data_IF_144905036590
#
_entry.id   IF_144905036590
#
_cell.length_a   1.000
_cell.length_b   1.000
_cell.length_c   1.000
_cell.angle_alpha   90.00
_cell.angle_beta   90.00
_cell.angle_gamma   90.00
#
_symmetry.space_group_name_H-M   'P 1'
#
loop_
_entity.id
_entity.type
_entity.pdbx_description
1 polymer ?
#
# COMPACT_ATOMS: atom_id res chain seq x y z
N UNK A 1 5.90 25.58 -25.93
CA UNK A 1 4.97 24.17 -26.78
C UNK A 1 5.42 22.36 -26.08
N UNK A 2 4.32 22.15 -25.51
CA UNK A 2 4.21 20.64 -25.29
C UNK A 2 4.06 19.71 -26.54
N UNK A 3 3.87 18.41 -26.15
CA UNK A 3 3.69 17.28 -27.02
C UNK A 3 3.01 16.39 -26.58
N UNK A 4 2.00 16.24 -26.57
CA UNK A 4 1.21 15.14 -26.09
C UNK A 4 1.67 13.43 -26.52
N UNK A 5 2.29 12.75 -25.67
CA UNK A 5 2.37 11.13 -26.52
C UNK A 5 1.43 10.25 -25.81
N UNK A 6 0.94 9.61 -26.28
CA UNK A 6 0.48 8.61 -25.85
C UNK A 6 0.63 7.01 -26.36
N UNK A 7 1.07 6.23 -25.04
CA UNK A 7 0.87 4.68 -25.02
C UNK A 7 -0.25 3.87 -25.05
N UNK A 8 0.38 2.57 -25.88
CA UNK A 8 -0.70 1.76 -25.22
C UNK A 8 -0.44 0.53 -24.00
N UNK A 9 0.77 1.19 -23.17
CA UNK A 9 1.03 0.44 -21.85
C UNK A 9 1.92 1.04 -21.33
N UNK A 10 2.40 0.66 -19.63
CA UNK A 10 3.31 1.45 -18.96
C UNK A 10 4.31 0.53 -20.00
N UNK A 11 4.68 -0.52 -20.16
CA UNK A 11 5.88 -0.91 -20.70
C UNK A 11 6.48 -0.27 -21.84
N UNK A 12 5.34 0.06 -22.57
CA UNK A 12 5.71 1.06 -24.16
C UNK A 12 6.16 2.66 -23.33
N UNK A 13 5.57 2.87 -22.24
CA UNK A 13 6.04 4.30 -21.96
C UNK A 13 7.68 4.45 -21.13
N UNK A 14 8.04 3.31 -20.46
CA UNK A 14 9.04 2.63 -19.92
C UNK A 14 10.11 2.43 -21.17
N UNK A 15 9.86 2.04 -22.29
CA UNK A 15 11.23 1.84 -23.43
C UNK A 15 11.12 3.24 -24.14
N UNK A 16 9.97 4.13 -24.14
CA UNK A 16 10.41 5.48 -25.05
C UNK A 16 10.98 6.07 -24.13
N UNK A 17 11.04 6.21 -22.48
CA UNK A 17 11.58 6.76 -21.25
C UNK A 17 13.20 6.43 -21.33
N UNK A 18 13.44 5.26 -21.42
CA UNK A 18 15.05 4.88 -21.73
C UNK A 18 15.67 4.92 -22.92
N UNK A 19 14.31 5.11 -24.52
CA UNK A 19 15.33 5.57 -25.67
C UNK A 19 15.81 7.04 -25.62
N UNK A 20 14.86 7.70 -25.14
CA UNK A 20 15.00 9.37 -25.18
C UNK A 20 15.54 10.24 -24.07
N UNK A 21 15.84 9.38 -22.66
CA UNK A 21 16.61 9.81 -21.93
C UNK A 21 18.02 10.05 -22.11
N UNK A 22 19.14 9.52 -23.12
CA UNK A 22 20.20 10.10 -23.63
C UNK A 22 20.62 11.14 -24.19
N UNK A 23 19.30 11.60 -24.82
CA UNK A 23 18.79 12.38 -25.61
C UNK A 23 18.74 13.28 -25.08
N UNK A 24 18.01 13.76 -24.22
CA UNK A 24 17.60 14.69 -23.21
C UNK A 24 19.01 15.13 -22.47
N UNK A 25 20.03 14.23 -22.29
CA UNK A 25 20.99 14.91 -21.02
C UNK A 25 21.62 15.42 -22.04
N UNK A 26 22.22 14.72 -23.06
CA UNK A 26 23.07 15.67 -24.03
C UNK A 26 22.35 17.04 -24.46
N UNK A 27 21.09 16.71 -25.14
CA UNK A 27 20.62 18.09 -25.38
C UNK A 27 20.34 19.40 -23.71
N UNK A 28 20.42 19.07 -22.63
CA UNK A 28 20.35 19.98 -21.22
C UNK A 28 21.80 20.16 -21.47
N UNK A 29 22.71 19.33 -21.51
CA UNK A 29 24.44 19.81 -21.82
C UNK A 29 24.44 20.56 -22.05
N UNK A 30 23.89 20.51 -23.72
CA UNK A 30 24.54 21.49 -24.65
C UNK A 30 23.97 23.15 -24.39
N UNK A 31 22.87 22.69 -24.06
CA UNK A 31 22.04 24.15 -23.54
C UNK A 31 22.68 24.45 -22.75
N UNK A 32 23.32 24.80 -21.64
CA UNK A 32 23.92 24.98 -20.23
C UNK A 32 25.41 25.53 -20.81
N UNK A 33 25.95 25.01 -21.85
CA UNK A 33 27.23 25.08 -22.43
C UNK A 33 27.03 26.54 -23.80
N UNK A 34 25.83 26.03 -24.57
CA UNK A 34 25.77 27.53 -25.56
C UNK A 34 25.18 28.78 -24.73
N UNK A 35 24.22 28.26 -23.14
CA UNK A 35 24.13 29.52 -22.36
C UNK A 35 24.97 30.53 -21.76
N UNK A 36 26.15 29.27 -21.28
CA UNK A 36 27.15 30.33 -20.47
C UNK A 36 28.24 30.58 -21.76
N UNK A 37 28.62 29.96 -22.89
CA UNK A 37 29.29 30.87 -24.13
C UNK A 37 28.68 32.24 -24.15
N UNK A 38 27.40 31.82 -24.73
CA UNK A 38 26.71 33.29 -24.89
C UNK A 38 26.57 34.02 -24.24
N UNK A 39 26.11 33.57 -22.71
CA UNK A 39 26.42 34.97 -21.77
C UNK A 39 27.66 35.84 -21.47
N UNK A 40 28.61 34.73 -22.00
CA UNK A 40 30.00 35.27 -21.49
C UNK A 40 30.79 35.97 -23.22
N UNK A 41 29.84 36.20 -24.09
CA UNK A 41 30.49 36.34 -25.38
C UNK A 41 29.20 38.33 -25.60
N UNK A 42 28.16 38.53 -25.03
CA UNK A 42 27.30 39.31 -24.54
C UNK A 42 27.75 40.73 -23.34
N UNK A 43 28.80 39.86 -22.67
CA UNK A 43 29.75 40.57 -21.36
C UNK A 43 30.66 40.66 -22.22
N UNK A 44 31.23 40.75 -22.90
CA UNK A 44 32.53 41.11 -23.68
C UNK A 44 32.95 42.01 -24.50
N UNK A 45 31.67 41.83 -25.72
CA UNK A 45 31.71 42.21 -27.38
C UNK A 45 30.59 42.99 -27.68
N UNK A 46 29.51 42.95 -26.84
CA UNK A 46 28.27 43.41 -27.17
C UNK A 46 27.13 42.46 -28.01
N UNK A 47 26.12 43.11 -27.97
CA UNK A 47 25.06 41.88 -28.60
C UNK A 47 25.06 41.82 -30.44
N UNK A 48 26.08 41.26 -30.90
CA UNK A 48 25.94 41.12 -32.53
C UNK A 48 25.28 39.77 -32.41
N UNK A 49 24.17 39.40 -33.52
CA UNK A 49 23.23 38.17 -33.87
C UNK A 49 24.11 37.21 -34.34
N UNK A 50 24.12 36.37 -33.45
CA UNK A 50 25.05 34.97 -33.67
C UNK A 50 23.97 34.37 -34.39
N UNK A 51 24.52 34.04 -35.78
CA UNK A 51 23.63 33.12 -37.01
C UNK A 51 23.52 31.69 -36.03
N UNK A 52 22.61 31.20 -35.27
CA UNK A 52 22.64 29.64 -34.45
C UNK A 52 22.45 28.94 -35.65
N UNK A 53 22.87 28.05 -35.73
CA UNK A 53 22.56 26.56 -36.86
C UNK A 53 21.18 26.35 -36.04
N UNK A 54 20.09 26.01 -36.24
CA UNK A 54 19.38 25.55 -35.93
C UNK A 54 19.25 23.86 -35.35
N UNK A 55 19.91 23.26 -35.66
CA UNK A 55 19.83 21.90 -35.10
C UNK A 55 18.77 21.08 -35.65
N UNK A 56 18.82 19.59 -35.31
CA UNK A 56 18.14 19.33 -35.95
C UNK A 56 16.77 18.99 -35.06
N UNK A 57 15.55 18.80 -35.47
CA UNK A 57 14.18 18.62 -34.51
C UNK A 57 14.47 17.78 -32.90
N UNK A 58 15.36 16.55 -33.31
CA UNK A 58 15.57 15.58 -31.88
C UNK A 58 16.36 16.40 -30.78
N UNK A 59 17.40 17.80 -31.44
CA UNK A 59 17.85 18.48 -30.71
C UNK A 59 17.06 19.75 -29.98
N UNK A 60 15.56 20.00 -30.52
CA UNK A 60 15.02 20.89 -29.88
C UNK A 60 14.45 20.61 -28.48
N UNK A 61 14.37 18.97 -28.42
CA UNK A 61 13.95 18.39 -27.19
C UNK A 61 14.70 18.48 -25.76
N UNK A 62 13.94 18.97 -24.92
CA UNK A 62 14.71 19.54 -23.79
C UNK A 62 14.62 19.04 -22.15
N UNK A 63 13.46 18.53 -22.32
CA UNK A 63 12.89 17.65 -20.87
C UNK A 63 11.35 17.31 -21.16
N UNK A 64 11.34 15.78 -20.11
CA UNK A 64 9.59 15.06 -20.13
C UNK A 64 9.28 16.05 -18.92
N UNK A 65 8.01 16.27 -19.05
CA UNK A 65 6.50 16.45 -18.17
C UNK A 65 5.99 15.34 -17.86
N UNK A 66 5.75 15.35 -16.04
CA UNK A 66 4.70 14.36 -15.86
C UNK A 66 4.69 12.74 -16.13
N UNK A 67 5.65 12.83 -16.59
CA UNK A 67 6.15 11.52 -16.86
C UNK A 67 6.62 10.60 -15.67
N UNK A 68 6.77 10.87 -14.72
CA UNK A 68 6.68 10.39 -13.20
C UNK A 68 5.72 9.90 -12.34
N UNK A 69 4.29 10.18 -13.26
CA UNK A 69 3.22 10.30 -12.45
C UNK A 69 2.93 8.67 -12.73
N UNK A 70 2.22 8.14 -11.34
CA UNK A 70 1.81 6.24 -11.43
C UNK A 70 0.93 6.38 -11.50
N UNK A 71 0.41 5.48 -12.65
CA UNK A 71 -0.64 5.57 -13.50
C UNK A 71 -1.81 4.97 -12.78
N UNK A 72 -1.72 4.58 -11.85
CA UNK A 72 -3.24 4.46 -11.04
C UNK A 72 -3.60 5.74 -10.20
N UNK A 73 -2.82 6.91 -10.22
CA UNK A 73 -2.93 8.70 -9.89
C UNK A 73 -3.15 9.34 -10.96
N UNK A 74 -2.64 9.10 -12.18
CA UNK A 74 -2.92 9.85 -13.43
C UNK A 74 -4.52 9.64 -14.23
N UNK A 75 -4.57 7.98 -13.60
CA UNK A 75 -6.17 7.86 -14.13
C UNK A 75 -7.02 8.20 -13.01
N UNK A 76 -6.95 8.06 -12.15
CA UNK A 76 -7.54 8.85 -10.86
C UNK A 76 -7.90 10.23 -10.94
N UNK A 77 -6.87 11.23 -11.37
CA UNK A 77 -6.64 12.21 -11.49
C UNK A 77 -7.97 12.60 -12.94
N UNK A 78 -6.94 12.31 -13.80
CA UNK A 78 -7.91 12.40 -15.40
C UNK A 78 -9.06 11.74 -15.23
N UNK A 79 -9.85 11.16 -14.63
CA UNK A 79 -11.34 10.64 -14.53
C UNK A 79 -11.80 11.30 -13.11
N UNK A 80 -11.36 12.19 -12.50
CA UNK A 80 -11.81 12.50 -10.86
C UNK A 80 -12.72 11.37 -9.84
N UNK A 81 -11.55 10.20 -10.15
CA UNK A 81 -12.53 9.39 -9.06
C UNK A 81 -11.19 9.48 -7.59
N UNK A 82 -12.03 9.34 -6.82
CA UNK A 82 -11.86 9.69 -5.38
C UNK A 82 -12.17 8.33 -4.38
N UNK A 83 -11.20 7.67 -3.85
CA UNK A 83 -11.49 7.09 -2.45
C UNK A 83 -12.58 7.58 -1.73
N UNK A 84 -13.56 6.79 -1.62
CA UNK A 84 -14.50 7.92 -0.08
C UNK A 84 -15.91 8.15 -0.41
N UNK A 85 -15.95 8.50 -2.02
CA UNK A 85 -16.90 8.39 -2.93
C UNK A 85 -18.06 7.43 -3.45
N UNK A 86 -19.19 7.43 -3.25
CA UNK A 86 -19.72 6.39 -3.80
C UNK A 86 -20.01 7.02 -5.11
N UNK A 87 -19.95 5.78 -6.53
CA UNK A 87 -19.97 5.77 -7.42
C UNK A 87 -21.12 4.59 -8.29
N UNK A 88 -21.64 5.26 -9.30
CA UNK A 88 -22.74 3.86 -9.97
C UNK A 88 -21.44 3.75 -11.36
N UNK A 89 -21.21 2.20 -11.45
CA UNK A 89 -20.59 1.67 -12.22
C UNK A 89 -21.29 0.70 -13.10
N UNK A 90 -21.34 1.29 -14.59
CA UNK A 90 -21.98 0.60 -15.52
C UNK A 90 -21.10 -0.54 -16.29
N UNK A 91 -21.33 -1.92 -16.63
CA UNK A 91 -20.03 -2.51 -17.46
C UNK A 91 -20.07 -2.09 -18.39
N UNK A 92 -19.00 -2.70 -19.59
CA UNK A 92 -18.52 -2.33 -20.45
C UNK A 92 -19.12 -2.23 -21.68
N UNK A 93 -18.65 -0.84 -22.48
CA UNK A 93 -19.39 -0.94 -23.71
C UNK A 93 -18.79 -1.30 -24.71
N UNK A 94 -19.24 -0.72 -25.73
CA UNK A 94 -18.07 -1.10 -26.87
C UNK A 94 -16.91 -0.92 -26.91
N UNK A 95 -16.31 0.08 -25.90
CA UNK A 95 -14.58 0.37 -25.70
C UNK A 95 -13.81 -0.43 -24.87
N UNK A 96 -14.88 -1.42 -24.70
CA UNK A 96 -14.25 -2.48 -23.24
C UNK A 96 -14.14 -1.34 -21.86
N UNK A 97 -14.14 0.19 -21.98
CA UNK A 97 -14.04 0.61 -20.27
C UNK A 97 -15.57 0.59 -19.58
N UNK A 98 -15.43 0.74 -18.59
CA UNK A 98 -16.09 1.10 -17.26
C UNK A 98 -16.56 2.13 -17.57
N UNK A 99 -17.70 2.93 -17.12
CA UNK A 99 -18.39 3.79 -17.02
C UNK A 99 -18.11 4.20 -15.54
N UNK A 100 -17.61 5.07 -14.91
CA UNK A 100 -17.67 5.30 -13.86
C UNK A 100 -18.48 6.62 -13.23
N UNK A 101 -19.70 6.94 -12.95
CA UNK A 101 -20.25 7.92 -12.59
C UNK A 101 -20.39 8.29 -10.68
N UNK A 102 -19.88 9.32 -10.71
CA UNK A 102 -20.33 9.51 -8.95
C UNK A 102 -21.92 9.61 -8.98
N UNK A 103 -21.78 9.02 -7.81
CA UNK A 103 -23.66 8.86 -7.17
C UNK A 103 -23.82 10.44 -6.56
N UNK A 104 -24.68 11.15 -7.29
CA UNK A 104 -25.20 12.76 -6.83
C UNK A 104 -25.56 13.17 -5.12
N UNK A 105 -26.28 11.46 -4.67
CA UNK A 105 -27.30 11.61 -3.37
C UNK A 105 -26.56 10.88 -1.95
N UNK A 106 -25.86 9.99 -2.55
CA UNK A 106 -24.89 8.99 -1.39
C UNK A 106 -23.71 9.66 -1.05
N UNK A 107 -23.81 10.48 -0.17
CA UNK A 107 -22.82 11.55 0.47
C UNK A 107 -22.34 10.91 1.98
N UNK A 108 -23.18 10.42 3.28
CA UNK A 108 -22.93 9.44 3.97
C UNK A 108 -21.06 8.17 3.46
N UNK A 109 -20.12 8.00 4.21
CA UNK A 109 -19.15 6.83 3.79
C UNK A 109 -20.03 5.39 3.90
N UNK A 110 -19.39 4.78 3.64
CA UNK A 110 -19.24 3.49 3.90
C UNK A 110 -18.84 2.91 5.08
N UNK A 111 -19.91 2.27 5.83
CA UNK A 111 -19.13 1.72 7.04
C UNK A 111 -18.35 0.00 6.64
N UNK A 112 -16.95 0.65 6.51
CA UNK A 112 -16.16 -1.15 6.11
C UNK A 112 -16.41 -2.11 7.41
N UNK A 113 -16.11 -3.72 7.17
CA UNK A 113 -15.47 -4.17 8.21
C UNK A 113 -14.43 -3.69 8.76
N UNK A 114 -14.03 -3.11 9.61
CA UNK A 114 -13.14 -2.75 10.11
C UNK A 114 -12.41 -3.86 11.60
N UNK A 115 -11.09 -4.48 11.06
CA UNK A 115 -10.56 -5.16 12.00
C UNK A 115 -9.32 -4.91 12.84
N UNK A 116 -9.01 -4.57 14.00
CA UNK A 116 -7.61 -4.04 15.03
C UNK A 116 -7.33 -5.36 15.53
N UNK A 117 -6.33 -5.89 15.39
CA UNK A 117 -5.67 -7.16 16.47
C UNK A 117 -4.91 -6.60 16.76
N UNK A 118 -3.63 -7.33 17.72
CA UNK A 118 -2.42 -7.45 18.44
C UNK A 118 -2.34 -8.81 18.60
N UNK A 119 -1.08 -9.59 18.48
CA UNK A 119 -0.61 -10.42 19.10
C UNK A 119 0.44 -10.59 20.61
N UNK A 120 0.00 -11.36 21.35
CA UNK A 120 1.35 -11.59 22.40
C UNK A 120 2.09 -13.18 21.93
N UNK A 121 2.93 -12.91 22.55
CA UNK A 121 4.22 -14.15 22.03
C UNK A 121 5.22 -14.15 23.63
N UNK A 122 5.43 -15.60 23.16
CA UNK A 122 6.42 -15.78 24.10
C UNK A 122 7.64 -15.05 24.14
N UNK A 123 8.57 -15.16 25.24
CA UNK A 123 9.90 -14.65 24.61
C UNK A 123 10.97 -14.97 25.96
N UNK A 124 12.35 -14.91 25.26
CA UNK A 124 13.49 -15.26 26.47
C UNK A 124 13.45 -14.05 27.58
N UNK A 125 13.92 -14.19 28.92
CA UNK A 125 14.12 -13.12 29.74
C UNK A 125 15.08 -11.93 29.06
N UNK A 126 15.18 -10.85 29.40
CA UNK A 126 16.19 -9.94 28.61
C UNK A 126 16.42 -10.07 27.22
N UNK A 127 15.49 -10.57 26.22
CA UNK A 127 15.98 -10.58 24.86
C UNK A 127 14.22 -10.19 24.00
N UNK A 128 14.33 -9.68 22.63
CA UNK A 128 13.36 -9.30 22.18
C UNK A 128 12.91 -10.84 21.50
N UNK A 129 11.50 -11.10 21.45
CA UNK A 129 10.69 -12.34 20.65
C UNK A 129 11.50 -12.66 19.44
N UNK A 130 11.59 -14.02 19.12
CA UNK A 130 12.11 -14.12 18.21
C UNK A 130 11.05 -15.30 17.50
N UNK A 131 10.26 -15.31 16.08
CA UNK A 131 9.19 -15.76 15.60
C UNK A 131 9.99 -17.28 15.21
N UNK A 132 11.58 -17.71 14.75
CA UNK A 132 12.14 -18.76 15.04
C UNK A 132 11.55 -19.90 15.86
N UNK A 133 11.40 -19.82 17.16
CA UNK A 133 11.04 -19.85 18.63
C UNK A 133 10.27 -19.86 19.53
N UNK A 134 9.65 -18.69 19.43
CA UNK A 134 8.74 -18.03 20.14
C UNK A 134 7.72 -18.30 19.67
N UNK A 135 6.43 -18.98 20.31
CA UNK A 135 5.46 -19.02 19.95
C UNK A 135 4.49 -17.65 20.74
N UNK A 136 3.19 -17.69 19.50
CA UNK A 136 1.95 -17.43 19.69
C UNK A 136 1.13 -17.53 20.70
N UNK A 137 1.61 -16.96 21.59
CA UNK A 137 0.14 -17.42 23.32
C UNK A 137 -1.17 -16.85 22.63
N UNK A 138 -1.36 -15.60 22.37
CA UNK A 138 -2.27 -15.42 22.48
C UNK A 138 -2.86 -14.08 20.69
N UNK A 139 -3.89 -14.07 20.10
CA UNK A 139 -4.24 -13.09 19.74
C UNK A 139 -5.47 -12.16 19.77
N UNK A 140 -5.42 -11.08 20.17
CA UNK A 140 -6.74 -9.98 20.44
C UNK A 140 -7.10 -9.38 18.97
N UNK A 141 -8.28 -9.37 18.82
CA UNK A 141 -9.08 -8.43 17.64
C UNK A 141 -9.97 -7.90 18.05
N UNK A 142 -10.53 -6.94 17.43
CA UNK A 142 -11.72 -6.46 17.57
C UNK A 142 -12.19 -6.07 16.28
N UNK A 143 -13.48 -6.25 15.83
CA UNK A 143 -14.37 -6.48 14.56
C UNK A 143 -15.64 -5.74 14.69
N UNK A 144 -15.42 -4.26 14.25
CA UNK A 144 -16.72 -3.27 14.25
C UNK A 144 -17.60 -3.61 16.16
N UNK A 145 -16.20 -3.28 17.07
CA UNK A 145 -16.97 -3.30 18.49
C UNK A 145 -17.09 -4.33 19.26
N UNK A 146 -16.99 -5.95 18.64
CA UNK A 146 -17.05 -7.05 19.07
C UNK A 146 -16.11 -7.15 19.45
N UNK A 147 -15.12 -7.32 20.53
CA UNK A 147 -13.70 -8.34 20.61
C UNK A 147 -13.84 -9.68 20.65
N UNK A 148 -12.72 -10.47 20.47
CA UNK A 148 -12.66 -12.03 20.05
C UNK A 148 -10.79 -11.60 20.99
N UNK A 149 -11.17 -13.16 21.84
CA UNK A 149 -9.17 -13.29 22.06
C UNK A 149 -9.32 -14.97 21.94
N UNK A 150 -8.21 -15.20 21.52
CA UNK A 150 -7.87 -16.29 20.66
C UNK A 150 -6.61 -16.84 21.69
N UNK A 151 -6.84 -17.98 22.48
CA UNK A 151 -5.43 -18.57 23.07
C UNK A 151 -5.08 -19.49 22.68
N UNK A 152 -3.89 -20.09 22.81
CA UNK A 152 -2.99 -20.85 23.21
C UNK A 152 -2.76 -22.21 24.15
N UNK A 153 -3.78 -22.93 24.68
CA UNK A 153 -3.34 -23.36 26.04
C UNK A 153 -2.45 -24.17 26.15
N UNK A 154 -1.46 -24.62 25.16
CA UNK A 154 -0.35 -25.06 25.01
C UNK A 154 0.60 -24.78 25.90
N UNK A 155 0.45 -22.97 26.09
CA UNK A 155 1.71 -21.67 26.95
C UNK A 155 0.85 -21.66 28.18
N UNK A 156 -0.79 -20.85 27.84
CA UNK A 156 -1.57 -20.30 29.26
C UNK A 156 -1.66 -22.19 29.56
N UNK A 157 -2.21 -21.81 30.77
CA UNK A 157 -2.33 -22.64 32.04
C UNK A 157 -3.51 -22.72 32.44
N UNK A 158 -4.59 -22.24 32.04
CA UNK A 158 -5.99 -22.36 32.40
C UNK A 158 -6.96 -21.91 31.48
N UNK A 159 -8.22 -22.40 31.04
CA UNK A 159 -9.21 -21.78 30.20
C UNK A 159 -9.78 -20.60 30.65
N UNK A 160 -9.96 -19.52 29.97
CA UNK A 160 -10.21 -18.27 29.85
C UNK A 160 -11.98 -17.80 29.93
N UNK A 161 -12.93 -17.60 30.52
CA UNK A 161 -13.83 -17.66 30.21
C UNK A 161 -13.98 -16.02 29.62
N UNK A 162 -15.81 -16.32 28.73
CA UNK A 162 -15.66 -14.71 28.23
C UNK A 162 -16.02 -13.57 28.89
N UNK A 163 -15.32 -12.25 28.70
CA UNK A 163 -15.00 -10.88 29.74
C UNK A 163 -15.10 -9.97 29.24
N UNK A 164 -15.13 -8.87 29.56
CA UNK A 164 -15.97 -7.36 29.61
C UNK A 164 -14.77 -6.42 30.22
N UNK A 165 -14.06 -5.60 28.83
CA UNK A 165 -13.08 -4.75 29.46
C UNK A 165 -13.84 -3.34 28.75
N UNK A 166 -13.84 -2.24 29.30
CA UNK A 166 -14.83 -1.55 29.12
C UNK A 166 -14.20 -0.47 29.71
N UNK A 167 -12.95 0.34 29.23
CA UNK A 167 -11.61 1.17 29.92
C UNK A 167 -12.37 2.63 30.30
N UNK A 168 -13.93 2.76 29.37
CA UNK A 168 -14.45 3.85 29.30
C UNK A 168 -15.70 3.43 28.64
N UNK A 169 -16.56 4.55 28.85
CA UNK A 169 -18.29 3.89 28.71
C UNK A 169 -18.15 4.09 27.10
N UNK A 170 -18.02 4.97 26.38
CA UNK A 170 -17.48 4.65 24.50
C UNK A 170 -16.84 3.49 24.36
N UNK A 171 -15.92 3.28 24.99
CA UNK A 171 -15.31 2.11 24.63
C UNK A 171 -16.14 0.89 25.16
N UNK A 172 -16.60 0.31 24.83
CA UNK A 172 -17.11 -1.22 24.99
C UNK A 172 -16.12 -2.17 24.61
N UNK A 173 -16.18 -3.43 25.26
CA UNK A 173 -14.78 -4.22 25.12
C UNK A 173 -15.68 -5.43 25.03
N UNK A 174 -16.87 -6.16 24.83
CA UNK A 174 -17.26 -6.99 25.03
C UNK A 174 -16.49 -8.71 24.23
N UNK A 175 -15.60 -9.31 25.09
CA UNK A 175 -14.92 -10.22 24.39
C UNK A 175 -15.42 -11.77 24.57
N UNK A 176 -15.24 -11.94 23.28
CA UNK A 176 -15.43 -13.63 23.20
C UNK A 176 -13.94 -14.60 22.67
N UNK A 177 -14.00 -15.35 23.98
CA UNK A 177 -12.83 -15.94 23.84
C UNK A 177 -12.93 -17.66 23.31
N UNK A 178 -11.69 -17.73 22.62
CA UNK A 178 -11.68 -19.15 22.33
C UNK A 178 -10.59 -19.63 22.72
N UNK A 179 -10.48 -20.95 23.44
CA UNK A 179 -9.40 -21.42 23.87
C UNK A 179 -9.00 -22.37 23.23
N UNK A 180 -7.80 -22.79 22.71
CA UNK A 180 -7.55 -23.47 21.22
C UNK A 180 -6.47 -24.30 22.00
N UNK A 181 -6.54 -25.84 21.70
CA UNK A 181 -5.65 -26.58 22.21
C UNK A 181 -3.49 -26.35 22.02
N UNK A 182 -3.13 -25.42 20.65
CA UNK A 182 -2.02 -25.82 20.22
C UNK A 182 -2.20 -24.17 18.64
N UNK A 183 -0.58 -23.95 18.77
CA UNK A 183 -0.63 -22.36 17.81
C UNK A 183 -0.84 -22.52 16.43
N UNK A 184 -0.95 -23.97 16.26
CA UNK A 184 -1.55 -23.76 14.91
C UNK A 184 -3.02 -24.06 15.02
N UNK A 185 -3.79 -24.17 15.65
CA UNK A 185 -5.22 -23.95 15.83
C UNK A 185 -5.35 -22.47 16.29
N UNK A 186 -4.44 -22.09 16.87
CA UNK A 186 -4.83 -20.52 17.01
C UNK A 186 -4.50 -19.92 15.45
N UNK A 187 -3.74 -19.97 14.96
CA UNK A 187 -3.83 -19.54 13.32
C UNK A 187 -4.59 -19.65 12.47
N UNK A 188 -5.42 -20.53 12.46
CA UNK A 188 -5.89 -21.42 11.60
C UNK A 188 -7.23 -20.79 11.68
N UNK A 189 -7.82 -20.99 12.98
CA UNK A 189 -8.69 -20.15 13.69
C UNK A 189 -9.12 -18.75 13.10
N UNK A 190 -7.48 -17.94 13.43
CA UNK A 190 -7.44 -16.32 12.85
C UNK A 190 -8.16 -16.14 11.39
N UNK A 191 -6.93 -17.25 10.61
CA UNK A 191 -7.40 -17.09 9.06
C UNK A 191 -8.71 -17.29 8.87
N UNK A 192 -9.40 -18.38 9.05
CA UNK A 192 -10.52 -19.15 8.92
C UNK A 192 -11.28 -17.87 9.33
N UNK A 193 -11.13 -16.95 10.24
CA UNK A 193 -12.22 -15.71 10.86
C UNK A 193 -12.04 -14.85 10.39
N UNK A 194 -10.70 -14.41 9.67
CA UNK A 194 -10.75 -13.10 8.69
C UNK A 194 -11.41 -13.50 7.31
N UNK A 195 -11.55 -14.54 7.00
CA UNK A 195 -12.14 -15.12 5.59
C UNK A 195 -13.37 -15.22 5.88
N UNK A 196 -14.09 -15.67 6.56
CA UNK A 196 -15.29 -15.14 7.52
C UNK A 196 -16.27 -13.81 7.29
N UNK A 197 -14.93 -13.15 7.86
CA UNK A 197 -15.53 -11.81 8.50
C UNK A 197 -14.92 -10.45 6.75
N UNK A 198 -14.40 -11.15 6.56
CA UNK A 198 -14.08 -10.10 5.22
C UNK A 198 -13.38 -8.79 5.20
N UNK A 199 -12.73 -8.12 6.19
CA UNK A 199 -12.78 -6.98 6.65
C UNK A 199 -12.16 -6.14 5.35
N UNK A 200 -12.57 -4.88 5.73
CA UNK A 200 -11.97 -3.94 4.57
C UNK A 200 -11.03 -3.56 5.03
N UNK A 201 -10.88 -3.39 5.95
CA UNK A 201 -9.64 -2.44 6.54
C UNK A 201 -8.83 -3.61 8.02
N UNK A 202 -7.48 -2.97 8.29
CA UNK A 202 -6.66 -4.13 9.24
C UNK A 202 -6.14 -3.14 9.75
N UNK A 203 -6.48 -3.42 11.01
CA UNK A 203 -5.55 -1.95 11.56
C UNK A 203 -5.03 -2.78 13.02
N UNK A 204 -3.35 -2.21 12.85
CA UNK A 204 -2.17 -3.44 14.42
C UNK A 204 -1.76 -1.67 14.66
N UNK A 205 -1.04 -2.01 15.42
CA UNK A 205 0.09 -0.43 16.24
C UNK A 205 1.67 -1.65 16.11
N UNK A 206 2.59 -1.00 14.94
CA UNK A 206 3.53 -1.16 14.86
C UNK A 206 3.92 -2.69 14.29
N UNK A 207 2.52 -2.81 13.95
CA UNK A 207 2.54 -4.38 13.10
C UNK A 207 3.05 -4.64 12.06
N UNK A 208 3.62 -3.87 10.88
CA UNK A 208 4.26 -3.94 9.82
C UNK A 208 5.43 -4.26 10.26
N UNK A 209 6.30 -4.21 11.94
CA UNK A 209 7.24 -4.33 12.30
C UNK A 209 7.63 -5.74 13.09
N UNK A 210 6.16 -5.96 13.37
CA UNK A 210 6.01 -7.33 14.71
C UNK A 210 5.05 -8.18 13.81
N UNK A 211 3.65 -7.71 14.80
CA UNK A 211 2.61 -8.60 14.41
C UNK A 211 2.51 -9.49 12.94
N UNK A 212 2.73 -8.50 12.28
CA UNK A 212 2.24 -9.34 10.45
C UNK A 212 3.89 -10.67 10.33
N UNK A 213 5.06 -9.89 10.64
CA UNK A 213 5.79 -10.60 9.88
C UNK A 213 6.24 -11.79 11.24
N UNK A 214 5.54 -11.80 12.64
CA UNK A 214 5.63 -12.45 13.35
C UNK A 214 4.80 -13.42 12.55
N UNK A 215 3.70 -13.51 13.10
CA UNK A 215 2.41 -14.43 12.44
C UNK A 215 2.87 -15.05 11.04
N UNK A 216 3.05 -14.34 10.08
CA UNK A 216 3.84 -15.11 8.58
C UNK A 216 4.87 -16.36 8.79
N UNK A 217 5.77 -16.12 9.45
CA UNK A 217 6.81 -16.70 9.93
C UNK A 217 6.18 -18.07 10.56
N UNK A 218 5.60 -17.62 11.82
CA UNK A 218 4.75 -18.72 13.26
C UNK A 218 4.01 -19.64 11.91
N UNK A 219 2.85 -18.82 10.90
CA UNK A 219 1.97 -19.52 10.21
C UNK A 219 2.80 -20.88 8.95
N UNK A 220 4.37 -20.26 8.55
CA UNK A 220 4.79 -20.79 7.99
C UNK A 220 5.30 -22.52 8.22
N UNK A 221 5.66 -22.23 9.56
CA UNK A 221 6.37 -23.80 10.33
C UNK A 221 4.93 -24.77 10.42
N UNK A 222 3.84 -24.60 10.31
CA UNK A 222 2.71 -25.14 10.23
C UNK A 222 2.56 -25.45 8.97
N UNK A 223 3.22 -24.69 7.52
CA UNK A 223 2.79 -25.22 6.36
C UNK A 223 1.80 -24.39 5.87
N UNK A 224 1.71 -23.15 6.65
CA UNK A 224 0.29 -22.03 6.33
C UNK A 224 0.94 -21.14 5.14
N UNK A 225 0.20 -20.68 4.36
CA UNK A 225 1.38 -19.37 3.05
C UNK A 225 0.01 -18.47 2.90
N UNK A 226 0.55 -17.16 4.25
CA UNK A 226 -0.42 -15.99 4.65
C UNK A 226 -0.84 -15.10 3.41
N UNK A 227 -0.62 -15.65 2.44
CA UNK A 227 -0.43 -14.74 1.23
C UNK A 227 -1.70 -15.71 0.44
N UNK A 228 -1.72 -17.36 0.17
CA UNK A 228 -2.70 -18.04 -0.15
C UNK A 228 -4.19 -18.05 0.64
N UNK A 229 -3.57 -17.79 2.26
CA UNK A 229 -4.97 -18.01 3.21
C UNK A 229 -5.54 -16.67 3.15
N UNK A 230 -5.08 -15.57 3.53
CA UNK A 230 -5.74 -14.15 3.73
C UNK A 230 -5.45 -13.01 2.69
N UNK A 231 -4.49 -13.10 1.40
CA UNK A 231 -3.82 -12.13 0.89
C UNK A 231 -3.26 -11.03 1.09
N UNK A 232 -2.45 -11.43 2.83
CA UNK A 232 -1.37 -10.55 3.19
C UNK A 232 0.04 -11.09 2.80
N UNK A 233 1.00 -9.95 2.43
CA UNK A 233 2.15 -10.43 1.95
C UNK A 233 2.98 -9.25 2.43
N UNK A 234 4.46 -8.88 2.59
CA UNK A 234 5.24 -8.03 2.29
C UNK A 234 5.70 -7.63 0.88
N UNK A 235 5.37 -6.22 0.99
CA UNK A 235 5.96 -5.45 -0.26
C UNK A 235 7.62 -4.67 -0.22
N UNK A 236 7.80 -4.35 -1.11
CA UNK A 236 9.51 -3.77 -1.07
C UNK A 236 9.99 -2.99 -0.09
N UNK A 237 8.76 -2.24 0.55
CA UNK A 237 8.55 -1.31 1.15
C UNK A 237 8.85 -2.03 3.28
N UNK A 238 8.86 -3.00 2.98
CA UNK A 238 8.80 -3.88 4.21
C UNK A 238 7.22 -3.79 4.92
N UNK A 239 5.93 -3.71 4.26
CA UNK A 239 4.62 -3.48 4.86
C UNK A 239 3.90 -4.42 4.00
N UNK A 240 3.49 -4.78 5.04
CA UNK A 240 2.27 -6.02 4.78
C UNK A 240 1.20 -5.43 4.03
N UNK A 241 0.71 -6.26 2.77
CA UNK A 241 -0.34 -5.59 1.90
C UNK A 241 -1.18 -6.25 1.55
N UNK A 242 -2.78 -5.85 1.56
CA UNK A 242 -3.72 -7.25 0.60
C UNK A 242 -3.99 -6.42 -0.36
N UNK A 243 -4.37 -7.02 -1.57
CA UNK A 243 -5.28 -6.68 -2.38
C UNK A 243 -6.41 -6.32 -2.38
N UNK A 244 -7.14 -6.58 -1.56
CA UNK A 244 -8.59 -6.27 -1.14
C UNK A 244 -9.00 -5.99 0.12
N UNK A 245 -7.93 -5.37 0.50
CA UNK A 245 -7.84 -4.45 2.05
C UNK A 245 -6.75 -3.44 1.97
N UNK A 246 -7.11 -2.84 3.37
CA UNK A 246 -6.32 -1.83 3.63
C UNK A 246 -5.34 -1.98 4.66
N UNK A 247 -4.13 -2.09 5.23
CA UNK A 247 -3.79 -2.12 6.09
C UNK A 247 -3.28 -0.63 6.64
N UNK A 248 -3.69 -0.79 8.17
CA UNK A 248 -3.32 0.48 8.61
C UNK A 248 -2.56 0.39 9.79
N UNK A 249 -1.26 0.53 9.81
CA UNK A 249 -0.34 0.58 10.59
C UNK A 249 -0.45 1.96 12.01
N UNK A 250 -1.35 2.08 13.27
CA UNK A 250 -1.77 3.23 13.62
C UNK A 250 -0.27 4.13 14.33
N UNK A 251 1.09 2.89 14.41
CA UNK A 251 2.28 3.48 14.88
C UNK A 251 3.48 4.39 13.46
N UNK A 252 2.30 4.83 12.84
CA UNK A 252 3.24 5.56 11.69
C UNK A 252 1.82 7.05 11.56
#
# INVERSE_FOLDING_TARGET
>A
MYLKISFPSLNELQKFKREIAPILRKNQEREKKTTSYTTLLARHFGAEEVLTDEGGIMEKIIDLREHDLLYHMRVCIDLEIFVGVWYSVTGRDLDRKPAIKRHPTLIDPPEPVILAYDIEVTKMPLKFPDSSFDEIMMISYMVNGIGFLIINRHIVSADIDNFEYTPKPEYKGMFRVINLPTEEAVIKYFFDHILRLRPSIFVTYNGDSFDWPFLEARAAIYGYIMLKEIGFSKNPADEYRSPNAVHLDAFK
#
